data_IF_339155951557
#
_entry.id   IF_339155951557
#
_cell.length_a   1.000
_cell.length_b   1.000
_cell.length_c   1.000
_cell.angle_alpha   90.00
_cell.angle_beta   90.00
_cell.angle_gamma   90.00
#
_symmetry.space_group_name_H-M   'P 1'
#
loop_
_entity.id
_entity.type
_entity.pdbx_description
1 polymer ?
#
# COMPACT_ATOMS: atom_id res chain seq x y z
N UNK A 1 -1.22 -24.43 21.98
CA UNK A 1 -0.92 -24.43 20.59
C UNK A 1 -1.80 -22.83 19.82
N UNK A 2 -1.17 -21.87 19.86
CA UNK A 2 -2.20 -20.83 19.42
C UNK A 2 -1.82 -20.65 17.87
N UNK A 3 -2.66 -20.66 17.28
CA UNK A 3 -3.01 -20.70 15.64
C UNK A 3 -2.69 -19.26 15.88
N UNK A 4 -1.89 -18.61 15.75
CA UNK A 4 -1.98 -16.72 14.94
C UNK A 4 -2.63 -16.87 13.62
N UNK A 5 -3.97 -16.56 13.52
CA UNK A 5 -4.17 -16.33 12.07
C UNK A 5 -3.54 -16.05 10.96
N UNK A 6 -3.89 -16.42 9.49
CA UNK A 6 -2.96 -15.98 8.77
C UNK A 6 -2.66 -14.17 8.52
N UNK A 7 -3.48 -13.66 8.91
CA UNK A 7 -3.84 -11.65 9.18
C UNK A 7 -2.52 -11.68 10.12
N UNK A 8 -2.48 -12.33 11.59
CA UNK A 8 -1.85 -11.74 12.36
C UNK A 8 0.09 -12.17 12.05
N UNK A 9 -0.12 -13.36 10.91
CA UNK A 9 1.73 -13.82 10.44
C UNK A 9 2.13 -13.18 9.74
N UNK A 10 0.95 -11.96 8.48
CA UNK A 10 1.47 -11.34 7.71
C UNK A 10 1.58 -10.07 8.02
N UNK A 11 0.94 -9.65 9.00
CA UNK A 11 1.62 -8.65 10.00
C UNK A 11 2.87 -8.32 10.43
N UNK A 12 3.21 -9.21 11.83
CA UNK A 12 4.17 -9.68 11.59
C UNK A 12 5.33 -9.79 10.75
N UNK A 13 5.46 -10.07 9.62
CA UNK A 13 6.17 -10.06 8.72
C UNK A 13 6.80 -8.64 8.00
N UNK A 14 5.31 -7.69 8.13
CA UNK A 14 6.40 -6.36 7.76
C UNK A 14 6.67 -5.85 8.53
N UNK A 15 6.14 -5.96 10.39
CA UNK A 15 6.74 -5.36 11.40
C UNK A 15 8.29 -6.19 11.80
N UNK A 16 8.57 -7.22 11.02
CA UNK A 16 9.56 -7.67 11.15
C UNK A 16 10.60 -6.87 9.71
N UNK A 17 10.77 -6.51 8.91
CA UNK A 17 10.64 -5.60 7.35
C UNK A 17 11.61 -4.57 8.03
N UNK A 18 10.77 -3.62 8.29
CA UNK A 18 10.38 -2.21 8.94
C UNK A 18 11.68 -2.46 10.32
N UNK A 19 11.45 -3.29 11.43
CA UNK A 19 12.33 -3.69 12.21
C UNK A 19 13.86 -3.69 11.59
N UNK A 20 13.82 -4.96 10.74
CA UNK A 20 15.30 -5.01 10.12
C UNK A 20 16.05 -3.84 9.79
N UNK A 21 15.17 -2.76 8.97
CA UNK A 21 15.88 -1.27 8.51
C UNK A 21 16.13 -0.55 9.39
N UNK A 22 16.20 -0.45 10.78
CA UNK A 22 16.37 0.52 11.72
C UNK A 22 15.91 1.15 12.21
N UNK A 23 14.30 1.26 11.51
CA UNK A 23 13.00 2.20 11.35
C UNK A 23 12.57 2.78 12.94
N UNK A 24 12.78 3.39 13.26
CA UNK A 24 11.88 4.36 14.54
C UNK A 24 10.44 4.11 14.24
N UNK A 25 9.46 3.03 14.46
CA UNK A 25 7.98 2.26 14.14
C UNK A 25 6.71 2.43 15.49
N UNK A 26 6.00 3.14 15.03
CA UNK A 26 4.72 2.84 15.97
C UNK A 26 3.83 1.83 15.28
N UNK A 27 3.02 0.78 15.47
CA UNK A 27 1.78 0.46 15.02
C UNK A 27 0.71 0.55 15.88
N UNK A 28 0.00 1.09 15.14
CA UNK A 28 -1.25 1.73 16.01
C UNK A 28 -2.81 1.15 14.84
N UNK A 29 -4.10 0.76 15.46
CA UNK A 29 -5.16 0.09 14.79
C UNK A 29 -5.97 1.67 14.36
N UNK A 30 -6.54 1.59 13.30
CA UNK A 30 -7.09 2.44 12.89
C UNK A 30 -8.34 3.22 13.27
N UNK A 31 -8.70 1.96 14.36
CA UNK A 31 -9.61 2.79 15.28
C UNK A 31 -9.61 3.08 16.76
N UNK A 32 -8.22 3.10 17.19
CA UNK A 32 -7.81 3.32 18.25
C UNK A 32 -6.39 4.31 18.30
N UNK A 33 -6.49 5.37 17.14
CA UNK A 33 -5.28 6.18 16.78
C UNK A 33 -6.64 7.19 16.40
N UNK A 34 -6.42 8.72 16.68
CA UNK A 34 -7.29 9.53 16.36
C UNK A 34 -6.56 10.52 15.29
N UNK A 35 -6.84 11.20 14.34
CA UNK A 35 -6.56 11.91 13.02
C UNK A 35 -5.47 12.89 14.18
N UNK A 36 -5.35 13.30 15.41
CA UNK A 36 -4.89 14.71 15.46
C UNK A 36 -3.38 13.76 16.04
N UNK A 37 -3.60 12.97 16.84
CA UNK A 37 -2.47 12.30 16.96
C UNK A 37 -1.62 11.91 16.00
N UNK A 38 -1.75 11.18 14.67
CA UNK A 38 -1.08 11.40 13.58
C UNK A 38 -0.23 12.32 12.48
N UNK A 39 -0.77 13.74 13.78
CA UNK A 39 0.11 14.98 13.20
C UNK A 39 1.75 14.75 13.33
N UNK A 40 2.12 13.69 14.43
CA UNK A 40 3.71 13.58 14.67
C UNK A 40 4.21 12.80 13.97
N UNK A 41 3.67 12.07 12.79
CA UNK A 41 4.15 11.34 12.15
C UNK A 41 4.66 11.98 11.05
N UNK A 42 6.15 11.47 10.26
CA UNK A 42 6.54 11.92 9.25
C UNK A 42 5.86 11.37 7.50
N UNK A 43 5.84 9.91 8.15
CA UNK A 43 5.80 8.87 7.20
C UNK A 43 4.53 7.78 7.57
N UNK A 44 3.47 7.58 6.93
CA UNK A 44 2.04 6.33 7.05
C UNK A 44 2.32 5.82 6.19
N UNK A 45 2.37 4.21 7.02
CA UNK A 45 1.91 3.23 5.93
C UNK A 45 0.39 2.21 5.99
N UNK A 46 -0.51 2.88 5.39
CA UNK A 46 -1.52 2.12 5.00
C UNK A 46 -1.43 0.61 4.90
N UNK A 47 -1.46 -0.32 5.83
CA UNK A 47 -1.69 -1.78 5.81
C UNK A 47 -2.95 -2.39 5.30
N UNK A 48 -2.33 -3.25 4.83
CA UNK A 48 -3.68 -4.01 4.44
C UNK A 48 -4.85 -4.64 5.01
N UNK A 49 -6.10 -4.83 4.84
CA UNK A 49 -7.26 -5.02 5.97
C UNK A 49 -8.24 -5.87 5.61
N UNK A 50 -9.44 -6.28 6.27
CA UNK A 50 -10.76 -6.57 5.18
C UNK A 50 -11.72 -5.66 5.18
N UNK A 51 -12.85 -6.06 3.95
CA UNK A 51 -13.68 -4.72 4.07
C UNK A 51 -13.24 -4.18 2.84
N UNK A 52 -13.42 -2.99 2.75
CA UNK A 52 -13.60 -1.56 1.79
C UNK A 52 -13.31 -0.29 2.07
N UNK A 53 -12.44 0.38 1.86
CA UNK A 53 -12.02 1.63 2.85
C UNK A 53 -13.02 2.42 3.31
N UNK A 54 -14.21 2.39 2.91
CA UNK A 54 -15.18 3.22 3.91
C UNK A 54 -15.54 2.32 4.58
N UNK A 55 -15.03 1.37 5.09
CA UNK A 55 -15.19 0.15 6.46
C UNK A 55 -14.48 0.64 7.25
N UNK A 56 -13.36 1.22 6.93
CA UNK A 56 -11.93 0.86 7.43
C UNK A 56 -11.50 2.32 8.43
N UNK A 57 -12.49 2.66 9.23
CA UNK A 57 -12.52 3.66 10.46
C UNK A 57 -11.86 5.32 9.87
N UNK A 58 -10.81 5.65 10.26
CA UNK A 58 -10.15 7.11 9.86
C UNK A 58 -9.60 6.66 8.61
N UNK A 59 -9.32 5.87 7.79
CA UNK A 59 -8.53 5.67 6.74
C UNK A 59 -8.60 7.07 5.55
N UNK A 60 -9.99 6.77 5.21
CA UNK A 60 -10.15 7.94 4.17
C UNK A 60 -10.16 9.39 4.45
N UNK A 61 -10.52 9.89 5.93
CA UNK A 61 -10.41 11.13 6.67
C UNK A 61 -8.47 11.48 6.57
N UNK A 62 -7.94 10.20 7.05
CA UNK A 62 -6.59 10.60 7.16
C UNK A 62 -5.60 10.57 5.79
N UNK A 63 -6.08 10.09 4.82
CA UNK A 63 -5.40 10.23 3.56
C UNK A 63 -6.01 11.43 3.15
N UNK A 64 -7.13 12.36 2.81
CA UNK A 64 -7.43 13.13 2.61
C UNK A 64 -6.84 14.58 3.48
N UNK A 65 -6.97 14.29 4.95
CA UNK A 65 -6.37 15.57 5.64
C UNK A 65 -4.01 15.34 5.37
N UNK A 66 -4.06 14.28 5.10
CA UNK A 66 -2.32 14.17 5.38
C UNK A 66 -1.52 14.15 4.33
N UNK A 67 -2.55 13.94 3.19
CA UNK A 67 -1.83 13.57 1.53
C UNK A 67 -0.75 15.06 1.29
N UNK A 68 -1.32 16.37 1.24
CA UNK A 68 -0.36 17.31 1.26
C UNK A 68 0.64 17.59 2.01
N UNK A 69 1.23 16.73 3.00
CA UNK A 69 1.93 17.34 4.13
C UNK A 69 2.96 16.10 4.47
N UNK A 70 1.91 14.76 3.95
CA UNK A 70 2.95 13.56 4.95
C UNK A 70 3.72 12.49 3.93
N UNK A 71 4.05 11.75 3.83
CA UNK A 71 4.59 10.37 2.73
C UNK A 71 3.71 9.74 3.27
N UNK A 72 2.98 9.44 2.75
CA UNK A 72 2.14 7.90 2.83
C UNK A 72 2.31 6.83 1.43
N UNK A 73 2.33 5.66 2.04
CA UNK A 73 2.38 4.12 1.37
C UNK A 73 0.82 3.67 1.88
N UNK A 74 0.28 2.90 0.70
CA UNK A 74 -0.88 2.23 0.90
C UNK A 74 -0.67 0.88 0.20
N UNK A 75 -0.97 0.08 0.68
CA UNK A 75 -0.82 -1.47 0.91
C UNK A 75 -2.37 -2.40 0.85
N UNK A 76 -2.09 -3.13 -0.38
CA UNK A 76 -3.50 -3.60 -1.13
C UNK A 76 -4.84 -2.65 -0.77
N UNK A 77 -5.38 -2.89 0.42
CA UNK A 77 -6.60 -2.33 1.31
C UNK A 77 -6.43 -0.51 1.57
N UNK A 78 -4.77 -0.45 1.71
CA UNK A 78 -4.51 0.72 1.73
C UNK A 78 -4.01 1.62 0.23
N UNK A 79 -4.04 0.88 -0.74
CA UNK A 79 -3.93 1.71 -2.27
C UNK A 79 -5.09 1.96 -2.64
N UNK A 80 -5.88 0.65 -2.15
CA UNK A 80 -8.04 0.82 -2.60
C UNK A 80 -7.89 2.35 -2.32
N UNK A 81 -8.19 2.60 -1.02
CA UNK A 81 -8.23 3.64 0.12
C UNK A 81 -7.56 5.17 -0.82
N UNK A 82 -6.05 5.01 -0.80
CA UNK A 82 -6.00 6.03 -1.75
C UNK A 82 -6.40 6.59 -3.49
N UNK A 83 -6.97 5.25 -4.05
CA UNK A 83 -7.94 5.52 -5.14
C UNK A 83 -8.97 6.13 -4.89
N UNK A 84 -9.85 5.73 -4.01
CA UNK A 84 -11.16 6.09 -3.75
C UNK A 84 -11.40 7.53 -2.68
N UNK A 85 -10.00 8.16 -1.79
CA UNK A 85 -9.86 9.49 -1.37
C UNK A 85 -9.59 10.38 -2.76
N UNK A 86 -9.03 9.92 -3.57
CA UNK A 86 -9.23 11.11 -4.84
C UNK A 86 -9.94 10.65 -5.58
N UNK A 87 -11.05 10.09 -5.58
CA UNK A 87 -12.25 9.75 -6.83
C UNK A 87 -12.16 8.76 -7.42
N UNK A 88 -10.91 8.02 -7.29
CA UNK A 88 -11.33 6.75 -7.96
C UNK A 88 -12.18 5.35 -7.74
N UNK A 89 -12.80 4.96 -8.32
CA UNK A 89 -14.08 4.10 -8.02
C UNK A 89 -13.25 2.58 -7.77
N UNK A 90 -13.67 1.42 -7.15
CA UNK A 90 -13.14 0.17 -7.07
C UNK A 90 -14.09 -0.58 -7.55
N UNK A 91 -13.76 -2.17 -8.45
CA UNK A 91 -14.34 -2.93 -9.10
C UNK A 91 -14.20 -4.49 -8.31
N UNK A 92 -15.15 -5.19 -7.90
CA UNK A 92 -14.95 -6.42 -7.42
C UNK A 92 -14.58 -7.35 -9.07
N UNK A 93 -13.46 -8.32 -8.49
CA UNK A 93 -13.13 -9.59 -9.47
C UNK A 93 -14.07 -10.45 -9.39
N UNK A 94 -14.26 -10.74 -10.66
CA UNK A 94 -14.71 -12.28 -10.78
C UNK A 94 -14.04 -13.63 -10.01
N UNK A 95 -12.62 -13.31 -10.43
CA UNK A 95 -11.81 -14.16 -9.58
C UNK A 95 -10.60 -13.70 -8.45
N UNK A 96 -10.67 -14.40 -7.16
CA UNK A 96 -10.26 -14.19 -5.78
C UNK A 96 -9.26 -14.25 -6.14
N UNK A 97 -7.97 -13.02 -5.87
CA UNK A 97 -6.78 -13.37 -5.86
C UNK A 97 -6.16 -14.24 -4.30
N UNK A 98 -5.83 -15.10 -3.94
CA UNK A 98 -5.32 -15.67 -2.80
C UNK A 98 -4.07 -16.31 -2.70
N UNK A 99 -3.22 -15.52 -2.77
CA UNK A 99 -1.82 -16.15 -2.65
C UNK A 99 -1.11 -16.66 -4.56
N UNK A 100 -2.11 -15.21 -4.95
CA UNK A 100 -1.20 -16.09 -6.37
C UNK A 100 -0.44 -15.17 -6.63
N UNK A 101 0.69 -15.56 -7.55
CA UNK A 101 2.21 -14.75 -7.61
C UNK A 101 1.61 -14.10 -9.19
N UNK A 102 1.92 -12.97 -9.52
CA UNK A 102 1.51 -12.59 -11.02
C UNK A 102 3.06 -11.54 -11.13
N UNK A 103 2.96 -11.24 -12.66
CA UNK A 103 3.92 -10.54 -13.51
C UNK A 103 3.64 -9.11 -12.93
N UNK A 104 4.39 -8.40 -12.31
CA UNK A 104 3.88 -6.89 -12.48
C UNK A 104 5.04 -5.97 -13.37
N UNK A 105 4.60 -5.58 -14.39
CA UNK A 105 4.92 -4.65 -15.45
C UNK A 105 5.00 -3.35 -14.61
N UNK A 106 6.30 -2.08 -14.18
CA UNK A 106 6.41 -0.87 -14.14
C UNK A 106 6.31 -0.21 -15.90
N UNK A 107 5.12 0.38 -15.49
CA UNK A 107 4.87 1.89 -16.76
C UNK A 107 4.89 2.87 -16.59
N UNK A 108 5.71 3.20 -15.48
CA UNK A 108 5.94 5.13 -15.28
C UNK A 108 7.44 4.74 -14.18
N UNK A 109 8.22 5.29 -14.37
CA UNK A 109 9.32 5.45 -13.84
C UNK A 109 8.99 5.80 -11.96
N UNK A 110 9.30 5.54 -10.91
CA UNK A 110 8.80 5.85 -9.27
C UNK A 110 9.95 5.63 -8.55
N UNK A 111 10.09 6.17 -7.69
CA UNK A 111 11.06 5.66 -6.56
C UNK A 111 10.73 4.62 -6.02
N UNK A 112 9.72 3.98 -5.89
CA UNK A 112 9.38 2.70 -5.46
C UNK A 112 9.63 1.33 -6.16
N UNK A 113 10.23 1.63 -7.02
CA UNK A 113 10.77 1.01 -8.31
C UNK A 113 12.20 1.13 -8.84
N UNK A 114 13.14 1.73 -7.82
CA UNK A 114 14.72 2.15 -7.93
C UNK A 114 15.47 0.74 -7.74
N UNK A 115 16.01 0.72 -8.95
CA UNK A 115 17.23 -0.66 -8.83
C UNK A 115 16.25 -2.05 -8.77
N UNK A 116 15.31 -1.85 -9.40
CA UNK A 116 14.18 -3.20 -10.14
C UNK A 116 14.13 -2.87 -11.80
N UNK A 117 14.15 -4.12 -12.01
CA UNK A 117 14.15 -4.22 -13.79
C UNK A 117 12.84 -3.78 -13.92
N UNK A 118 12.55 -3.99 -15.28
CA UNK A 118 10.95 -2.61 -15.66
C UNK A 118 9.87 -4.12 -15.35
N UNK A 119 9.96 -4.94 -14.87
CA UNK A 119 9.35 -6.09 -14.21
C UNK A 119 9.68 -6.81 -12.89
N UNK A 120 8.91 -7.38 -12.25
CA UNK A 120 8.87 -7.99 -11.01
C UNK A 120 7.49 -9.10 -10.87
N UNK A 121 7.70 -9.94 -9.67
CA UNK A 121 6.60 -10.78 -9.36
C UNK A 121 6.54 -10.67 -7.67
N UNK A 122 5.08 -10.37 -7.99
CA UNK A 122 4.51 -9.84 -6.75
C UNK A 122 3.24 -10.91 -6.23
N UNK A 123 2.78 -11.14 -5.02
CA UNK A 123 1.90 -11.50 -4.52
C UNK A 123 0.77 -10.95 -3.92
N UNK A 124 -0.44 -11.39 -4.87
CA UNK A 124 -1.98 -11.02 -4.48
C UNK A 124 -2.71 -11.65 -3.43
N UNK A 125 -3.23 -11.05 -3.17
CA UNK A 125 -4.59 -11.40 -2.30
C UNK A 125 -5.64 -10.02 -1.91
N UNK A 126 -6.16 -10.56 -2.93
CA UNK A 126 -7.24 -9.37 -3.36
C UNK A 126 -8.70 -9.38 -4.08
N UNK A 127 -9.70 -9.32 -3.93
CA UNK A 127 -11.12 -9.08 -5.40
C UNK A 127 -11.25 -8.37 -5.31
N UNK A 128 -10.42 -7.18 -4.57
CA UNK A 128 -11.49 -5.57 -5.42
C UNK A 128 -9.84 -5.28 -6.09
N UNK A 129 -9.92 -4.06 -6.42
CA UNK A 129 -9.26 -3.19 -7.24
C UNK A 129 -9.19 -1.77 -7.85
N UNK A 130 -8.92 -0.93 -7.71
CA UNK A 130 -8.97 0.56 -8.51
C UNK A 130 -9.22 0.09 -9.52
N UNK A 131 -10.18 0.65 -10.24
CA UNK A 131 -11.11 0.79 -11.79
C UNK A 131 -9.87 1.41 -12.68
N UNK A 132 -9.95 1.33 -13.81
CA UNK A 132 -9.41 2.12 -14.72
C UNK A 132 -10.60 3.05 -15.49
N UNK A 133 -11.64 3.20 -15.19
CA UNK A 133 -12.76 3.62 -15.47
C UNK A 133 -13.17 5.16 -14.66
N UNK A 134 -13.07 6.15 -15.24
CA UNK A 134 -13.21 7.35 -14.47
C UNK A 134 -12.06 7.66 -13.67
N UNK A 135 -10.65 7.35 -14.29
CA UNK A 135 -9.31 6.93 -13.21
C UNK A 135 -9.22 8.58 -12.90
N UNK A 136 -9.29 8.87 -11.68
CA UNK A 136 -8.54 10.46 -11.23
C UNK A 136 -7.22 11.15 -12.20
N UNK A 137 -7.01 12.13 -12.93
CA UNK A 137 -6.22 13.22 -13.12
C UNK A 137 -5.04 13.23 -12.55
N UNK A 138 -5.23 13.49 -11.17
CA UNK A 138 -4.19 13.71 -10.00
C UNK A 138 -3.81 12.64 -9.58
N UNK A 139 -4.21 11.63 -10.02
CA UNK A 139 -3.32 9.97 -10.28
C UNK A 139 -2.70 9.45 -11.18
N UNK A 140 -1.72 9.14 -10.93
CA UNK A 140 -1.06 8.16 -12.03
C UNK A 140 -0.79 6.87 -12.08
N UNK A 141 -0.87 6.08 -12.51
CA UNK A 141 -0.51 4.30 -12.49
C UNK A 141 0.71 4.00 -12.98
N UNK A 142 1.12 3.72 -11.93
CA UNK A 142 2.68 3.37 -11.82
C UNK A 142 3.03 2.20 -12.42
N UNK A 143 2.57 0.91 -12.02
CA UNK A 143 2.28 -0.37 -12.41
C UNK A 143 1.66 -1.36 -12.59
N UNK A 144 1.29 -2.36 -13.68
CA UNK A 144 0.30 -3.05 -13.78
C UNK A 144 0.82 -4.68 -13.96
N UNK A 145 0.03 -5.53 -13.63
CA UNK A 145 -0.02 -6.97 -13.90
C UNK A 145 0.09 -7.18 -15.30
N UNK A 146 0.85 -7.83 -15.87
CA UNK A 146 1.05 -8.39 -17.11
C UNK A 146 -0.27 -9.15 -18.14
N UNK A 147 -1.03 -10.08 -16.95
CA UNK A 147 -1.88 -10.88 -17.84
C UNK A 147 -3.52 -10.10 -17.22
N UNK A 148 -4.00 -9.58 -16.67
CA UNK A 148 -5.18 -9.01 -16.55
C UNK A 148 -4.95 -7.53 -16.85
N UNK A 149 -4.09 -6.78 -17.15
CA UNK A 149 -3.63 -5.42 -16.84
C UNK A 149 -4.05 -4.66 -15.32
N UNK A 150 -4.33 -5.47 -14.10
CA UNK A 150 -5.04 -4.68 -13.10
C UNK A 150 -4.11 -3.28 -12.43
N UNK A 151 -4.50 -2.30 -12.63
CA UNK A 151 -3.15 -1.39 -11.73
C UNK A 151 -2.84 -2.21 -10.26
N UNK A 152 -1.52 -2.33 -10.17
CA UNK A 152 -0.70 -2.88 -9.20
C UNK A 152 -0.24 -1.60 -8.32
N UNK A 153 0.20 -1.03 -9.16
CA UNK A 153 0.63 0.43 -8.37
C UNK A 153 0.02 1.87 -8.62
N UNK A 154 -0.19 2.82 -8.29
CA UNK A 154 -0.36 3.79 -7.99
C UNK A 154 0.16 5.12 -7.29
N UNK A 155 0.62 6.49 -7.93
CA UNK A 155 1.03 7.51 -7.53
C UNK A 155 0.37 8.95 -7.58
N UNK A 156 0.25 9.85 -6.28
CA UNK A 156 -0.39 10.95 -6.97
C UNK A 156 0.67 11.64 -7.39
N UNK A 157 0.00 12.88 -7.86
CA UNK A 157 1.10 13.77 -9.07
C UNK A 157 1.78 14.75 -8.46
N UNK A 158 1.55 15.42 -7.18
CA UNK A 158 1.47 16.32 -6.64
C UNK A 158 2.09 15.72 -5.60
N UNK A 159 1.78 15.57 -4.20
CA UNK A 159 1.56 14.56 -3.40
C UNK A 159 2.53 13.51 -3.15
N UNK A 160 3.60 13.47 -2.04
CA UNK A 160 3.97 12.15 -2.00
C UNK A 160 3.30 10.66 -1.29
N UNK A 161 2.19 10.34 -1.95
CA UNK A 161 1.38 9.42 -2.02
C UNK A 161 1.28 8.23 -2.68
N UNK A 162 1.75 7.55 -2.61
CA UNK A 162 1.42 5.98 -3.46
C UNK A 162 1.13 4.88 -2.86
N UNK A 163 0.35 4.37 -3.81
CA UNK A 163 0.05 2.82 -3.37
C UNK A 163 0.56 1.60 -3.91
N UNK A 164 0.65 0.32 -3.71
CA UNK A 164 0.83 -0.51 -4.46
C UNK A 164 -0.30 -1.86 -3.71
N UNK A 165 -1.05 -2.74 -4.82
CA UNK A 165 -2.35 -3.82 -4.90
C UNK A 165 -1.63 -4.86 -4.26
N UNK A 166 -0.47 -5.32 -4.47
CA UNK A 166 -0.11 -6.27 -3.97
C UNK A 166 0.67 -6.41 -2.41
N UNK A 167 0.91 -7.68 -2.16
CA UNK A 167 2.02 -7.59 -0.80
C UNK A 167 3.44 -7.54 -0.77
N UNK A 168 4.15 -6.50 -0.38
CA UNK A 168 5.30 -6.60 -0.19
C UNK A 168 6.14 -7.30 0.71
N UNK A 169 5.59 -7.99 1.87
CA UNK A 169 5.55 -8.93 2.86
C UNK A 169 5.56 -10.32 2.18
N UNK A 170 4.62 -10.69 1.27
CA UNK A 170 4.56 -11.92 0.81
C UNK A 170 6.20 -12.74 0.12
N UNK A 171 5.82 -13.81 0.55
CA UNK A 171 7.03 -14.79 0.29
C UNK A 171 7.38 -14.82 -1.12
N UNK A 172 5.66 -14.66 -2.04
CA UNK A 172 5.90 -14.31 -3.47
C UNK A 172 6.08 -13.25 -3.99
N UNK A 173 6.31 -11.97 -3.21
CA UNK A 173 7.46 -10.67 -3.67
C UNK A 173 8.54 -11.12 -3.17
N UNK A 174 9.83 -11.29 -4.21
CA UNK A 174 11.06 -11.89 -3.35
C UNK A 174 11.79 -9.87 -3.40
N UNK A 175 11.33 -9.28 -4.39
CA UNK A 175 11.83 -7.60 -4.29
C UNK A 175 11.07 -6.80 -3.06
N UNK A 176 10.00 -7.27 -2.16
CA UNK A 176 9.22 -6.77 -1.38
C UNK A 176 9.91 -5.53 -0.70
N UNK A 177 10.85 -6.47 -0.02
CA UNK A 177 12.03 -5.44 0.96
C UNK A 177 12.51 -4.12 0.46
N UNK A 178 13.27 -4.85 -0.99
CA UNK A 178 13.97 -3.42 -1.54
C UNK A 178 12.42 -2.16 -2.22
N UNK A 179 11.16 -2.42 -2.23
CA UNK A 179 10.36 -1.71 -2.51
C UNK A 179 10.00 -1.06 -1.46
N UNK A 180 9.65 -1.27 -0.02
CA UNK A 180 9.41 -0.86 1.44
C UNK A 180 10.38 0.01 1.66
N UNK A 181 12.29 -0.52 1.99
CA UNK A 181 13.32 0.27 1.86
C UNK A 181 13.29 1.21 0.72
N UNK A 182 13.31 1.48 -0.51
CA UNK A 182 13.15 2.43 -1.73
C UNK A 182 11.87 3.62 -0.88
N UNK A 183 10.92 3.56 -0.46
CA UNK A 183 10.01 4.16 -0.11
C UNK A 183 10.18 5.06 1.39
N UNK A 184 11.23 4.40 1.84
CA UNK A 184 11.27 4.52 3.70
C UNK A 184 13.08 5.91 3.45
N UNK A 185 13.99 5.21 2.71
CA UNK A 185 14.91 6.04 2.44
C UNK A 185 14.92 7.32 1.31
N UNK A 186 14.12 7.49 0.39
CA UNK A 186 13.34 8.63 0.13
C UNK A 186 12.97 10.01 1.22
N UNK A 187 13.42 9.85 2.34
CA UNK A 187 13.31 10.63 3.32
C UNK A 187 13.74 10.22 4.82
N UNK A 188 14.09 11.34 5.48
CA UNK A 188 14.08 10.93 7.12
C UNK A 188 13.27 11.59 7.39
N UNK A 189 12.48 10.57 8.72
CA UNK A 189 11.24 10.68 9.15
C UNK A 189 10.81 9.73 9.91
N UNK A 190 9.91 10.20 10.92
CA UNK A 190 9.11 9.35 11.95
C UNK A 190 8.14 8.45 11.46
N UNK A 191 8.06 7.07 11.40
CA UNK A 191 7.19 6.18 10.72
C UNK A 191 5.96 6.09 11.35
N UNK A 192 4.67 5.92 10.94
CA UNK A 192 3.58 5.61 11.50
C UNK A 192 2.87 4.13 10.72
N UNK A 193 2.24 3.20 11.15
CA UNK A 193 1.72 2.00 10.53
C UNK A 193 0.16 2.07 10.98
N UNK A 194 -0.67 2.18 10.28
CA UNK A 194 -2.06 2.10 10.38
C UNK A 194 -2.62 1.14 9.86
N UNK A 195 -3.09 0.18 11.39
CA UNK A 195 -3.70 -0.98 10.63
C UNK A 195 -5.27 -1.55 11.02
#
# INVERSE_FOLDING_TARGET
LHLLSRRQRQMCIRDSILKELDVDVEVHRNDKISLDEVERFDKILLSPGPGIPEEAGILLPLIRRYAPTKSILGVCLGEQAIGEAFGATLTNLTDVHHGVCSDIQVKVPDPLFTDLESGFRAGRYHSWVVSKENFPDCLEITAEDVEEGQIMALRHREYDVRGIQFHPESILTPKGKTIIWNWIADSNGQLIINN
#
